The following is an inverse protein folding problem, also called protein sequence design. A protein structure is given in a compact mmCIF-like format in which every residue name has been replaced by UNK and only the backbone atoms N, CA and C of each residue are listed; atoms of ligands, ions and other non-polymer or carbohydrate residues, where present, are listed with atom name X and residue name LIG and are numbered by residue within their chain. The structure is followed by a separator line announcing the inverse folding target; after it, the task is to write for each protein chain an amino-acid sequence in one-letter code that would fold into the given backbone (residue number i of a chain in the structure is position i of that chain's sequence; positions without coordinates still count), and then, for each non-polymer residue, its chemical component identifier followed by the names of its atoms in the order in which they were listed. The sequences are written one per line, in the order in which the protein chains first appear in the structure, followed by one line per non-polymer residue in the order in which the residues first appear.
data_IF_159119656975
#
_entry.id   IF_159119656975
#
_cell.length_a   1.000
_cell.length_b   1.000
_cell.length_c   1.000
_cell.angle_alpha   90.00
_cell.angle_beta   90.00
_cell.angle_gamma   90.00
#
_symmetry.space_group_name_H-M   'P 1'
#
loop_
_entity.id
_entity.type
_entity.pdbx_description
1 polymer ?
#
# COMPACT_ATOMS: atom_id res chain seq x y z
N UNK A 1 -75.59 30.61 -79.40
CA UNK A 1 -74.55 31.66 -79.34
C UNK A 1 -75.29 32.60 -78.40
N UNK A 2 -75.14 33.07 -77.43
CA UNK A 2 -75.03 33.92 -76.07
C UNK A 2 -73.66 34.10 -75.13
N UNK A 3 -73.10 35.26 -75.21
CA UNK A 3 -71.94 35.52 -74.34
C UNK A 3 -72.69 35.98 -73.20
N UNK A 4 -72.33 35.48 -72.13
CA UNK A 4 -72.13 36.18 -70.77
C UNK A 4 -71.17 37.20 -70.00
N UNK A 5 -71.18 38.26 -70.46
CA UNK A 5 -70.24 39.77 -69.64
C UNK A 5 -70.07 38.98 -68.19
N UNK A 6 -69.12 38.73 -67.72
CA UNK A 6 -68.56 38.53 -66.23
C UNK A 6 -68.62 40.40 -66.09
N UNK A 7 -68.81 40.21 -64.13
CA UNK A 7 -68.66 41.50 -63.39
C UNK A 7 -67.52 41.39 -62.81
N UNK A 8 -66.82 42.38 -62.38
CA UNK A 8 -65.72 42.88 -61.43
C UNK A 8 -65.23 41.69 -60.23
N UNK A 9 -66.85 41.35 -59.74
CA UNK A 9 -67.16 40.50 -58.66
C UNK A 9 -66.84 38.97 -58.54
N UNK A 10 -66.94 38.82 -60.03
CA UNK A 10 -67.12 37.72 -60.60
C UNK A 10 -66.00 36.63 -60.27
N UNK A 11 -66.02 35.61 -59.40
CA UNK A 11 -64.88 34.53 -58.88
C UNK A 11 -65.12 33.33 -59.63
N UNK A 12 -64.63 33.41 -61.22
CA UNK A 12 -64.71 32.16 -61.79
C UNK A 12 -63.13 31.51 -61.63
N UNK A 13 -63.72 29.95 -60.86
CA UNK A 13 -62.20 29.41 -60.89
C UNK A 13 -62.02 28.37 -61.68
N UNK A 14 -61.12 28.46 -62.55
CA UNK A 14 -60.93 28.25 -64.02
C UNK A 14 -59.75 26.88 -63.42
N UNK A 15 -59.42 25.94 -63.83
CA UNK A 15 -58.99 24.75 -63.26
C UNK A 15 -56.93 25.06 -62.88
N UNK A 16 -57.02 24.91 -62.11
CA UNK A 16 -55.34 24.49 -61.63
C UNK A 16 -55.05 22.92 -61.16
N UNK A 17 -54.37 21.77 -61.74
CA UNK A 17 -53.66 20.92 -61.04
C UNK A 17 -53.72 21.04 -59.42
N UNK A 18 -54.87 19.64 -58.86
CA UNK A 18 -54.51 19.47 -57.31
C UNK A 18 -53.29 19.61 -57.14
N UNK A 19 -52.96 20.86 -55.58
CA UNK A 19 -51.77 20.92 -54.96
C UNK A 19 -51.96 19.35 -54.02
N UNK A 20 -50.87 18.41 -54.44
CA UNK A 20 -50.63 17.38 -53.62
C UNK A 20 -49.81 18.81 -52.37
N UNK A 21 -49.99 18.44 -51.24
CA UNK A 21 -49.22 18.82 -50.45
C UNK A 21 -47.51 18.18 -50.93
N UNK A 22 -46.62 18.33 -50.84
CA UNK A 22 -45.13 17.92 -50.84
C UNK A 22 -44.91 17.35 -49.46
N UNK A 23 -44.31 15.51 -49.47
CA UNK A 23 -43.91 15.21 -48.68
C UNK A 23 -43.30 16.31 -47.21
N UNK A 24 -44.14 16.33 -46.37
CA UNK A 24 -43.91 16.85 -45.31
C UNK A 24 -42.39 16.16 -44.58
N UNK A 25 -41.76 17.14 -44.97
CA UNK A 25 -39.89 16.45 -44.42
C UNK A 25 -39.64 16.37 -43.08
N UNK A 26 -40.24 14.99 -42.64
CA UNK A 26 -39.99 14.43 -41.19
C UNK A 26 -38.71 14.27 -40.70
N UNK A 27 -37.66 14.70 -41.31
CA UNK A 27 -36.04 14.83 -40.95
C UNK A 27 -35.76 15.79 -39.92
N UNK A 28 -36.90 16.20 -39.09
CA UNK A 28 -36.53 17.41 -38.07
C UNK A 28 -36.38 16.60 -36.44
N UNK A 29 -36.50 15.28 -36.53
CA UNK A 29 -37.23 14.51 -34.94
C UNK A 29 -36.63 13.49 -34.82
N UNK A 30 -35.81 12.82 -35.65
CA UNK A 30 -34.59 11.57 -35.36
C UNK A 30 -33.55 11.70 -34.90
N UNK A 31 -33.15 13.06 -35.10
CA UNK A 31 -31.34 13.43 -34.74
C UNK A 31 -32.01 13.98 -33.23
N UNK A 32 -32.91 14.83 -32.93
CA UNK A 32 -33.09 14.95 -31.75
C UNK A 32 -33.46 13.82 -30.85
N UNK A 33 -33.50 12.92 -31.15
CA UNK A 33 -33.69 11.59 -30.48
C UNK A 33 -33.04 11.07 -29.59
N UNK A 34 -31.79 10.48 -31.43
CA UNK A 34 -30.56 10.00 -31.24
C UNK A 34 -29.82 10.52 -30.48
N UNK A 35 -29.83 11.97 -30.77
CA UNK A 35 -28.83 12.94 -29.47
C UNK A 35 -29.23 12.79 -27.86
N UNK A 36 -30.52 12.71 -27.83
CA UNK A 36 -31.05 12.54 -26.74
C UNK A 36 -30.69 11.30 -25.69
N UNK A 37 -30.67 10.20 -26.93
CA UNK A 37 -30.26 8.67 -26.58
C UNK A 37 -29.12 8.57 -26.23
N UNK A 38 -28.39 8.81 -26.88
CA UNK A 38 -26.75 9.38 -26.83
C UNK A 38 -26.00 10.05 -25.57
N UNK A 39 -26.82 10.84 -25.23
CA UNK A 39 -26.87 11.75 -24.07
C UNK A 39 -27.02 10.87 -22.80
N UNK A 40 -28.46 10.41 -22.89
CA UNK A 40 -28.78 9.44 -21.80
C UNK A 40 -27.47 8.10 -21.76
N UNK A 41 -27.25 7.40 -22.76
CA UNK A 41 -25.93 6.61 -22.75
C UNK A 41 -24.57 7.12 -22.29
N UNK A 42 -24.21 8.34 -22.97
CA UNK A 42 -23.21 8.80 -22.07
C UNK A 42 -23.66 9.20 -20.80
N UNK A 43 -24.56 9.62 -19.90
CA UNK A 43 -24.78 9.92 -18.73
C UNK A 43 -24.73 8.62 -18.25
N UNK A 44 -25.09 7.65 -18.26
CA UNK A 44 -25.42 6.40 -17.95
C UNK A 44 -23.68 5.55 -17.59
N UNK A 45 -23.14 5.35 -19.08
CA UNK A 45 -21.81 5.22 -19.34
C UNK A 45 -20.79 6.04 -17.93
N UNK A 46 -20.85 7.19 -17.37
CA UNK A 46 -20.36 8.14 -16.59
C UNK A 46 -20.67 7.70 -15.39
N UNK A 47 -22.01 7.34 -15.05
CA UNK A 47 -22.64 6.62 -13.50
C UNK A 47 -21.64 5.68 -13.30
N UNK A 48 -21.86 4.33 -14.22
CA UNK A 48 -21.13 3.55 -14.06
C UNK A 48 -19.94 3.64 -14.08
N UNK A 49 -18.96 4.29 -14.66
CA UNK A 49 -17.52 4.77 -14.56
C UNK A 49 -17.35 5.01 -13.28
N UNK A 50 -18.25 6.15 -13.21
CA UNK A 50 -18.03 6.77 -11.38
C UNK A 50 -17.89 5.70 -10.28
N UNK A 51 -19.01 4.92 -10.65
CA UNK A 51 -19.78 4.11 -9.62
C UNK A 51 -18.31 2.73 -9.52
N UNK A 52 -17.93 2.18 -10.74
CA UNK A 52 -16.81 1.26 -11.07
C UNK A 52 -15.28 1.96 -9.84
N UNK A 53 -15.35 3.20 -9.97
CA UNK A 53 -14.10 4.13 -9.71
C UNK A 53 -14.60 4.18 -8.13
N UNK A 54 -15.50 4.33 -7.50
CA UNK A 54 -16.07 4.81 -6.06
C UNK A 54 -15.89 3.03 -5.45
N UNK A 55 -16.71 1.94 -6.24
CA UNK A 55 -16.43 0.88 -5.60
C UNK A 55 -14.83 0.12 -5.45
N UNK A 56 -14.15 0.67 -6.49
CA UNK A 56 -12.94 -0.02 -6.41
C UNK A 56 -11.78 1.22 -4.96
N UNK A 57 -12.01 2.28 -5.16
CA UNK A 57 -11.67 3.23 -4.06
C UNK A 57 -11.97 2.45 -2.87
N UNK A 58 -13.35 2.01 -2.73
CA UNK A 58 -13.89 1.89 -1.40
C UNK A 58 -12.98 0.25 -1.32
N UNK A 59 -13.54 -0.51 -2.06
CA UNK A 59 -13.04 -1.58 -1.95
C UNK A 59 -11.08 -1.79 -1.41
N UNK A 60 -10.93 -0.81 -2.06
CA UNK A 60 -9.40 -0.98 -1.96
C UNK A 60 -8.54 -0.64 -0.34
N UNK A 61 -9.64 0.60 0.14
CA UNK A 61 -9.10 1.39 1.43
C UNK A 61 -9.69 0.53 2.44
N UNK A 62 -10.74 -0.20 2.11
CA UNK A 62 -11.28 -0.50 3.33
C UNK A 62 -11.13 -2.47 3.86
N UNK A 63 -10.00 -2.60 3.28
CA UNK A 63 -9.63 -3.91 3.17
C UNK A 63 -8.96 -4.40 4.74
N UNK A 64 -8.58 -3.79 5.37
CA UNK A 64 -7.86 -4.04 6.57
C UNK A 64 -8.46 -2.59 7.81
N UNK A 65 -8.45 -3.01 8.85
CA UNK A 65 -8.41 -1.52 9.72
C UNK A 65 -7.15 -0.89 9.60
N UNK A 66 -7.24 1.25 9.67
CA UNK A 66 -6.30 1.31 9.71
C UNK A 66 -5.66 1.77 10.40
N UNK A 67 -4.19 1.64 11.10
CA UNK A 67 -3.30 1.35 12.20
C UNK A 67 -3.43 2.65 12.54
N UNK A 68 -2.99 3.96 11.94
CA UNK A 68 -2.84 5.35 12.68
C UNK A 68 -3.23 6.35 11.70
N UNK A 69 -3.48 7.44 11.89
CA UNK A 69 -3.53 8.29 11.04
C UNK A 69 -1.99 8.70 10.50
N UNK A 70 -2.18 9.01 9.07
CA UNK A 70 -0.59 9.77 8.44
C UNK A 70 -0.17 10.99 9.22
N UNK A 71 -0.49 11.57 10.22
CA UNK A 71 -0.10 12.65 10.32
C UNK A 71 0.78 12.22 12.18
N UNK A 72 0.32 11.08 12.35
CA UNK A 72 0.57 10.81 13.83
C UNK A 72 1.97 10.25 13.61
N UNK A 73 2.11 8.99 12.38
CA UNK A 73 2.97 8.92 12.04
C UNK A 73 4.25 9.43 11.50
N UNK A 74 4.27 10.67 11.08
CA UNK A 74 4.74 11.91 10.67
C UNK A 74 5.54 12.79 11.63
N UNK A 75 4.25 12.48 12.52
CA UNK A 75 5.13 13.16 14.00
C UNK A 75 6.23 12.54 14.76
N UNK A 76 5.28 11.16 14.81
CA UNK A 76 6.58 10.48 15.15
C UNK A 76 7.81 10.16 14.69
N UNK A 77 8.34 10.18 13.51
CA UNK A 77 9.11 10.38 12.68
C UNK A 77 10.47 11.37 13.11
N UNK A 78 9.70 12.47 13.56
CA UNK A 78 11.00 13.31 14.40
C UNK A 78 11.11 13.32 15.56
N UNK A 79 10.83 11.96 16.34
CA UNK A 79 11.45 11.55 17.40
C UNK A 79 11.91 10.76 17.68
N UNK A 80 13.10 10.68 18.85
CA UNK A 80 13.90 9.53 18.40
C UNK A 80 13.22 8.32 19.22
N UNK A 81 14.21 7.13 19.43
CA UNK A 81 13.64 5.99 19.90
C UNK A 81 13.95 6.05 21.47
N UNK A 82 13.17 6.17 22.25
CA UNK A 82 13.39 6.11 23.78
C UNK A 82 13.95 4.86 24.25
N UNK A 83 14.99 5.29 25.10
CA UNK A 83 15.91 4.52 26.17
C UNK A 83 17.53 4.10 25.74
N UNK A 84 18.14 3.15 26.24
CA UNK A 84 19.92 3.02 25.87
C UNK A 84 19.39 2.06 24.53
N UNK A 85 20.57 2.33 23.63
CA UNK A 85 20.80 1.83 22.81
C UNK A 85 21.29 0.24 22.71
N UNK A 86 20.22 -0.35 22.22
CA UNK A 86 20.11 -2.12 22.86
C UNK A 86 19.01 -2.53 22.05
N UNK A 87 19.32 -4.28 22.30
CA UNK A 87 18.37 -5.00 21.80
C UNK A 87 18.44 -6.13 23.48
N UNK A 88 17.06 -6.22 23.48
CA UNK A 88 16.88 -6.84 24.53
C UNK A 88 15.67 -8.34 23.70
N UNK A 89 16.59 -9.84 24.16
CA UNK A 89 15.71 -10.98 23.55
C UNK A 89 15.15 -11.40 24.76
N UNK A 90 13.77 -11.43 24.47
CA UNK A 90 12.97 -13.12 24.89
C UNK A 90 12.16 -14.34 24.21
N UNK A 91 12.10 -14.99 24.80
CA UNK A 91 11.43 -16.07 24.10
C UNK A 91 10.22 -16.23 24.09
N UNK A 92 9.07 -16.70 23.92
CA UNK A 92 7.40 -16.52 24.38
C UNK A 92 6.94 -17.58 23.56
N UNK A 93 6.03 -18.62 24.13
CA UNK A 93 4.78 -19.29 23.00
C UNK A 93 3.89 -18.52 23.21
N UNK A 94 3.08 -18.08 22.30
CA UNK A 94 1.86 -17.75 22.48
C UNK A 94 0.97 -18.37 21.10
N UNK A 95 -0.30 -19.17 21.47
CA UNK A 95 -1.19 -19.70 20.26
C UNK A 95 -0.36 -21.07 20.15
N UNK A 96 0.90 -21.50 20.69
CA UNK A 96 1.34 -22.71 19.92
C UNK A 96 2.47 -22.08 19.60
N UNK A 97 3.10 -20.88 18.93
CA UNK A 97 3.62 -19.98 18.00
C UNK A 97 5.00 -19.61 18.78
N UNK A 98 5.84 -20.16 19.00
CA UNK A 98 7.24 -19.85 19.53
C UNK A 98 7.93 -18.78 19.36
N UNK A 99 8.42 -17.67 19.76
CA UNK A 99 8.59 -16.72 19.38
C UNK A 99 10.03 -16.03 19.95
N UNK A 100 10.70 -15.60 19.20
CA UNK A 100 11.74 -14.82 20.01
C UNK A 100 11.85 -12.89 19.22
N UNK A 101 11.46 -12.40 20.21
CA UNK A 101 11.16 -11.19 19.96
C UNK A 101 12.09 -10.17 20.42
N UNK A 102 12.66 -9.45 19.75
CA UNK A 102 14.09 -8.19 20.27
C UNK A 102 13.16 -7.26 20.32
N UNK A 103 13.09 -6.39 21.10
CA UNK A 103 12.92 -5.31 21.96
C UNK A 103 13.91 -4.02 21.14
N UNK A 104 13.87 -2.83 20.46
CA UNK A 104 14.74 -2.40 20.12
C UNK A 104 14.71 -0.80 20.75
N UNK A 105 15.66 -0.53 21.40
CA UNK A 105 15.55 0.50 22.06
C UNK A 105 16.69 1.64 22.04
N UNK A 106 16.28 3.19 21.93
CA UNK A 106 17.31 3.73 21.66
C UNK A 106 18.08 3.95 19.95
N UNK A 107 18.00 2.67 18.88
CA UNK A 107 18.28 2.73 18.07
C UNK A 107 18.06 3.65 17.00
N UNK A 108 18.90 4.24 15.81
CA UNK A 108 18.60 4.40 14.47
C UNK A 108 18.29 3.17 13.59
N UNK A 109 17.51 3.51 12.16
CA UNK A 109 17.62 2.65 11.37
C UNK A 109 17.87 3.46 10.20
N UNK A 110 18.92 2.87 9.55
CA UNK A 110 19.31 2.98 7.87
C UNK A 110 19.79 1.70 6.89
N UNK A 111 19.23 2.23 5.20
CA UNK A 111 19.45 1.77 4.72
C UNK A 111 20.50 1.09 4.26
N UNK A 112 21.15 0.01 4.08
CA UNK A 112 22.24 -0.64 3.48
C UNK A 112 22.43 -1.61 2.67
N UNK A 113 23.14 -1.43 1.33
CA UNK A 113 23.25 -2.48 -0.10
C UNK A 113 23.96 -3.47 0.99
N UNK A 114 24.75 -3.15 1.45
CA UNK A 114 26.07 -4.53 1.65
C UNK A 114 25.95 -4.56 3.37
N UNK A 115 26.33 -5.93 3.28
CA UNK A 115 26.55 -6.20 5.21
C UNK A 115 26.95 -5.56 5.75
N UNK A 116 27.13 -4.87 6.97
CA UNK A 116 28.17 -4.03 7.42
C UNK A 116 29.16 -4.93 8.12
N UNK A 117 30.53 -4.39 8.54
CA UNK A 117 31.33 -5.17 9.71
C UNK A 117 30.33 -4.98 10.51
N UNK A 118 30.17 -6.25 11.24
CA UNK A 118 29.73 -6.54 12.58
C UNK A 118 30.52 -6.44 13.83
N UNK A 119 31.71 -6.47 13.64
CA UNK A 119 32.62 -5.88 14.63
C UNK A 119 32.58 -4.42 14.72
N UNK A 120 32.21 -3.63 14.22
CA UNK A 120 31.90 -2.25 14.16
C UNK A 120 30.98 -2.26 15.67
N UNK A 121 31.25 -1.54 16.48
CA UNK A 121 30.35 -1.17 18.08
C UNK A 121 29.11 -0.19 17.77
N UNK A 122 29.45 0.58 16.51
CA UNK A 122 27.86 1.23 16.01
C UNK A 122 26.47 0.21 15.52
N UNK A 123 26.96 -1.33 15.49
CA UNK A 123 25.99 -2.00 14.47
C UNK A 123 25.47 -2.89 15.79
N UNK A 124 23.91 -2.22 15.84
CA UNK A 124 23.11 -3.33 16.87
C UNK A 124 22.36 -4.38 16.74
N UNK A 125 21.62 -4.37 15.30
CA UNK A 125 20.79 -5.27 14.63
C UNK A 125 21.06 -5.29 12.97
N UNK A 126 20.71 -6.50 12.48
CA UNK A 126 20.54 -6.33 10.73
C UNK A 126 19.70 -6.90 10.50
N UNK A 127 18.88 -6.63 9.41
CA UNK A 127 17.43 -7.06 8.95
C UNK A 127 17.22 -7.10 7.70
N UNK A 128 16.63 -7.40 6.82
CA UNK A 128 15.97 -6.95 5.20
C UNK A 128 15.16 -6.07 5.66
N UNK A 129 14.65 -5.44 4.21
CA UNK A 129 13.80 -4.53 4.40
C UNK A 129 12.84 -5.09 3.09
N UNK A 130 12.78 -5.51 1.99
CA UNK A 130 12.50 -5.29 0.97
C UNK A 130 12.48 -6.56 0.04
N UNK A 131 11.39 -7.38 -0.40
CA UNK A 131 10.57 -8.07 -1.51
C UNK A 131 11.44 -8.04 -2.67
N UNK A 132 11.88 -8.81 -3.01
CA UNK A 132 12.34 -8.12 -4.86
C UNK A 132 12.09 -9.43 -5.82
N UNK A 133 11.80 -9.33 -7.02
CA UNK A 133 11.44 -10.60 -7.87
C UNK A 133 12.84 -10.51 -8.99
N UNK A 134 13.53 -11.55 -9.28
CA UNK A 134 13.72 -11.13 -10.73
C UNK A 134 13.06 -11.66 -12.27
N UNK A 135 13.17 -10.30 -13.16
CA UNK A 135 12.51 -10.93 -14.68
C UNK A 135 13.13 -10.03 -15.29
N UNK A 136 13.31 -11.27 -16.56
CA UNK A 136 14.27 -10.69 -17.55
C UNK A 136 15.76 -10.65 -17.08
N UNK A 137 15.87 -10.98 -16.14
CA UNK A 137 17.52 -11.16 -15.80
C UNK A 137 17.56 -10.02 -14.99
N UNK A 138 16.74 -9.43 -14.35
CA UNK A 138 16.91 -7.57 -13.76
C UNK A 138 16.00 -8.23 -12.42
N UNK A 139 16.77 -7.58 -11.46
CA UNK A 139 16.17 -7.48 -10.18
C UNK A 139 14.89 -6.44 -10.13
N UNK A 140 13.83 -6.40 -9.76
CA UNK A 140 12.87 -5.57 -9.37
C UNK A 140 12.30 -5.65 -7.69
N UNK A 141 12.40 -4.65 -7.07
CA UNK A 141 12.05 -4.60 -5.72
C UNK A 141 10.10 -4.72 -5.97
N UNK A 142 9.54 -5.44 -4.99
CA UNK A 142 8.49 -5.26 -4.52
C UNK A 142 7.50 -4.43 -3.61
N UNK A 143 6.93 -3.66 -3.98
CA UNK A 143 6.38 -2.18 -3.31
C UNK A 143 6.86 -0.91 -3.61
N UNK A 144 6.54 -0.03 -2.40
CA UNK A 144 7.59 1.10 -2.62
C UNK A 144 8.17 1.20 -2.38
N UNK A 145 9.40 1.71 -2.83
CA UNK A 145 10.87 1.59 -1.88
C UNK A 145 11.95 3.07 -2.24
N UNK A 146 11.79 3.64 -1.49
CA UNK A 146 12.09 5.17 -1.79
C UNK A 146 13.58 5.03 -0.63
N UNK A 147 14.76 5.43 -0.98
CA UNK A 147 16.10 6.17 -0.72
C UNK A 147 16.35 7.23 -0.20
N UNK A 148 16.74 7.86 0.54
CA UNK A 148 17.21 8.98 0.41
C UNK A 148 16.42 10.38 -0.07
N UNK A 149 15.13 9.91 -0.13
CA UNK A 149 14.24 10.47 -0.95
C UNK A 149 14.24 9.85 -2.11
N UNK A 150 14.69 9.71 -2.91
CA UNK A 150 14.52 9.02 -4.14
C UNK A 150 13.66 7.83 -4.22
N UNK A 151 13.11 7.91 -5.62
CA UNK A 151 12.03 7.03 -5.94
C UNK A 151 12.57 5.77 -6.41
N UNK A 152 12.61 4.41 -6.29
CA UNK A 152 13.59 3.11 -6.49
C UNK A 152 12.34 2.35 -7.32
N UNK A 153 11.11 2.22 -6.32
CA UNK A 153 10.31 1.52 -6.97
C UNK A 153 8.89 2.25 -6.33
N UNK A 154 7.38 2.05 -7.03
CA UNK A 154 6.53 2.02 -6.41
C UNK A 154 5.50 1.27 -6.44
N UNK A 155 4.39 0.63 -5.74
CA UNK A 155 3.29 -0.08 -5.56
C UNK A 155 2.95 -0.10 -4.34
N UNK A 156 1.21 0.22 -3.89
CA UNK A 156 0.84 0.44 -2.91
C UNK A 156 -0.12 -0.98 -3.01
N UNK A 157 0.29 -1.91 -3.84
CA UNK A 157 -0.10 -3.19 -2.91
C UNK A 157 -0.49 -3.67 -1.73
N UNK A 158 0.87 -3.65 -1.66
CA UNK A 158 1.87 -3.80 -0.16
C UNK A 158 1.33 -2.52 0.95
N UNK A 159 0.11 -3.22 2.15
CA UNK A 159 -0.06 -2.20 2.87
C UNK A 159 0.50 -1.74 3.90
N UNK A 160 1.46 -2.81 4.48
CA UNK A 160 2.60 -2.19 5.53
C UNK A 160 3.59 -1.17 5.25
N UNK A 161 4.25 -0.49 5.83
CA UNK A 161 5.06 -0.14 5.66
C UNK A 161 6.50 0.25 6.80
N UNK A 162 7.58 0.74 6.72
CA UNK A 162 8.71 1.52 7.42
C UNK A 162 9.12 2.42 7.14
N UNK A 163 8.94 3.26 7.58
CA UNK A 163 9.91 4.59 7.12
C UNK A 163 10.51 5.17 7.96
N UNK A 164 11.79 5.81 7.75
CA UNK A 164 13.02 6.39 8.32
C UNK A 164 13.27 7.92 8.13
N UNK A 165 13.31 8.24 8.90
CA UNK A 165 13.75 9.67 8.91
C UNK A 165 14.76 10.16 10.08
N UNK A 166 15.79 10.63 9.21
CA UNK A 166 17.16 11.38 10.44
C UNK A 166 17.17 9.83 11.47
N UNK A 167 17.21 8.72 11.25
CA UNK A 167 17.31 7.28 11.70
C UNK A 167 16.15 7.08 12.46
N UNK A 168 15.40 7.89 12.59
CA UNK A 168 14.28 7.64 13.04
C UNK A 168 12.65 6.52 12.57
N UNK A 169 12.48 5.57 13.19
CA UNK A 169 12.18 4.52 12.06
C UNK A 169 10.59 4.58 12.90
N UNK A 170 9.27 4.10 11.84
CA UNK A 170 7.87 4.20 11.92
C UNK A 170 7.74 2.98 11.44
N UNK A 171 6.85 1.94 12.10
CA UNK A 171 5.69 0.95 10.91
C UNK A 171 4.47 1.94 10.83
N UNK A 172 3.68 1.43 10.16
CA UNK A 172 2.37 1.77 9.41
C UNK A 172 1.78 0.73 8.51
N UNK A 173 0.21 0.88 8.85
CA UNK A 173 -0.63 -0.17 7.61
C UNK A 173 -1.28 1.02 7.24
N UNK A 174 -1.04 1.09 5.70
CA UNK A 174 -1.82 2.42 5.50
C UNK A 174 -1.22 2.16 3.72
N UNK A 175 -2.53 2.42 2.99
CA UNK A 175 -1.91 2.40 0.92
C UNK A 175 -1.76 3.75 0.90
N UNK A 176 -1.93 4.52 2.25
CA UNK A 176 -2.03 6.35 1.90
C UNK A 176 -0.60 6.36 0.74
N UNK A 177 -0.68 7.63 0.11
CA UNK A 177 0.96 8.30 -0.67
C UNK A 177 1.28 9.42 0.14
N UNK A 178 0.61 9.47 1.60
CA UNK A 178 1.03 11.13 2.24
C UNK A 178 2.43 10.72 2.91
N UNK A 179 2.89 9.59 2.84
CA UNK A 179 3.94 8.92 4.10
C UNK A 179 5.16 8.99 2.89
N UNK A 180 4.76 8.68 1.72
CA UNK A 180 5.93 8.31 0.66
C UNK A 180 6.15 9.56 0.48
N UNK A 181 5.78 10.50 0.03
CA UNK A 181 5.07 11.58 -0.42
C UNK A 181 6.10 12.64 0.76
N UNK A 182 5.65 12.54 1.92
CA UNK A 182 6.69 13.09 2.95
C UNK A 182 8.14 12.71 3.26
N UNK A 183 8.08 11.30 2.60
CA UNK A 183 9.47 10.81 3.10
C UNK A 183 10.23 11.02 1.87
N UNK A 184 9.89 11.27 0.49
CA UNK A 184 10.63 12.07 -0.83
C UNK A 184 10.78 13.47 -0.40
N UNK A 185 10.09 14.02 -0.30
CA UNK A 185 10.55 15.71 0.07
C UNK A 185 11.18 15.78 1.21
N UNK A 186 11.68 15.06 2.15
CA UNK A 186 12.49 15.25 3.85
C UNK A 186 13.28 14.63 3.62
N UNK A 187 14.43 13.99 2.21
CA UNK A 187 15.14 13.00 2.27
C UNK A 187 15.64 12.07 3.28
N UNK A 188 14.20 11.19 3.28
CA UNK A 188 13.89 9.82 3.96
C UNK A 188 13.97 8.93 3.24
N UNK A 189 14.29 7.69 3.99
CA UNK A 189 13.59 6.09 3.39
C UNK A 189 12.22 5.68 3.82
N UNK A 190 11.93 4.83 2.62
CA UNK A 190 11.17 3.95 3.03
C UNK A 190 10.73 2.84 2.55
N UNK A 191 10.27 1.70 2.52
CA UNK A 191 9.35 0.16 2.20
C UNK A 191 8.41 -0.30 2.74
N UNK A 192 7.73 -0.68 1.52
CA UNK A 192 6.40 -1.71 1.76
C UNK A 192 7.20 -3.00 2.13
N UNK A 193 5.88 -3.50 2.89
CA UNK A 193 5.87 -4.69 2.90
C UNK A 193 4.46 -5.74 3.55
N UNK A 194 4.22 -6.65 3.50
CA UNK A 194 3.04 -7.39 2.88
C UNK A 194 2.41 -7.03 5.02
N UNK A 195 1.05 -6.74 5.35
CA UNK A 195 0.75 -5.87 6.38
C UNK A 195 0.51 -7.19 7.08
N UNK A 196 0.52 -7.85 8.29
CA UNK A 196 0.66 -8.38 9.04
C UNK A 196 -1.08 -8.60 10.04
N UNK A 197 -0.67 -7.32 10.74
CA UNK A 197 -1.32 -7.34 11.82
C UNK A 197 -1.92 -5.51 11.55
N UNK A 198 -3.19 -4.76 11.59
CA UNK A 198 -2.87 -3.52 11.74
C UNK A 198 -4.40 -3.32 13.10
N UNK A 199 -3.62 -2.52 13.98
CA UNK A 199 -5.09 -2.19 15.19
C UNK A 199 -5.60 -3.47 15.59
N UNK A 200 -4.63 -4.37 16.00
CA UNK A 200 -5.10 -5.19 16.69
C UNK A 200 -5.53 -6.54 15.43
N UNK A 201 -5.79 -6.52 14.81
CA UNK A 201 -5.74 -7.13 13.84
C UNK A 201 -6.21 -8.24 12.68
N UNK A 202 -5.84 -9.30 11.53
CA UNK A 202 -5.42 -9.55 11.16
C UNK A 202 -5.70 -9.08 9.73
N UNK A 203 -4.52 -8.92 8.98
CA UNK A 203 -4.48 -8.58 7.53
C UNK A 203 -4.67 -9.67 6.12
N UNK A 204 -5.61 -10.48 7.01
CA UNK A 204 -5.86 -11.45 5.61
C UNK A 204 -5.54 -11.70 4.51
N UNK A 205 -6.13 -10.66 3.76
CA UNK A 205 -6.06 -9.52 1.99
C UNK A 205 -4.44 -9.57 1.74
N UNK A 206 -3.58 -9.79 2.61
CA UNK A 206 -2.01 -9.50 2.34
C UNK A 206 -1.52 -10.94 2.83
N UNK A 207 -2.28 -11.71 2.85
CA UNK A 207 -1.24 -13.13 2.67
C UNK A 207 -1.66 -14.17 1.99
N UNK A 208 -0.83 -13.62 0.81
CA UNK A 208 -0.59 -14.07 -0.30
C UNK A 208 0.12 -15.70 -0.34
N UNK A 209 1.44 -15.35 0.95
CA UNK A 209 2.27 -16.52 1.33
C UNK A 209 1.80 -17.97 1.70
N UNK A 210 1.71 -18.54 1.19
CA UNK A 210 1.52 -19.96 1.54
C UNK A 210 2.38 -21.00 2.15
N UNK A 211 2.31 -22.40 2.80
CA UNK A 211 3.01 -23.08 3.71
C UNK A 211 3.37 -22.53 4.90
N UNK A 212 4.24 -23.69 5.68
CA UNK A 212 4.54 -22.93 6.72
C UNK A 212 6.16 -23.03 6.99
N UNK A 213 6.83 -21.41 7.01
CA UNK A 213 8.25 -21.44 7.26
C UNK A 213 8.36 -20.70 8.26
N UNK A 214 9.89 -20.23 8.61
CA UNK A 214 9.98 -19.15 9.74
C UNK A 214 9.90 -17.94 9.24
N UNK A 215 9.14 -17.06 10.02
CA UNK A 215 8.55 -16.00 9.68
C UNK A 215 9.25 -14.92 10.43
N UNK A 216 9.09 -13.54 10.03
CA UNK A 216 10.17 -12.47 10.72
C UNK A 216 8.95 -11.31 10.22
N UNK A 217 8.83 -10.51 11.36
CA UNK A 217 8.69 -9.15 11.17
C UNK A 217 8.98 -8.19 11.86
N UNK A 218 8.57 -6.62 11.70
CA UNK A 218 8.58 -5.77 12.65
C UNK A 218 6.99 -5.15 13.10
N UNK A 219 7.29 -5.44 14.46
CA UNK A 219 5.77 -5.21 14.94
C UNK A 219 5.70 -4.12 16.06
N UNK A 220 4.94 -3.51 16.41
CA UNK A 220 4.82 -2.61 17.03
C UNK A 220 3.89 -2.57 18.26
N UNK A 221 3.97 -2.03 19.93
CA UNK A 221 2.76 -2.63 20.71
C UNK A 221 1.99 -1.16 21.18
N UNK A 222 1.10 -1.09 21.93
CA UNK A 222 0.05 -0.09 22.33
C UNK A 222 0.60 1.32 22.15
N UNK A 223 2.18 1.21 23.10
CA UNK A 223 3.08 2.34 23.35
C UNK A 223 3.94 3.05 22.50
N UNK A 224 3.74 2.39 21.13
CA UNK A 224 4.61 2.68 20.30
C UNK A 224 6.02 2.59 19.95
N UNK A 225 6.68 1.43 21.07
CA UNK A 225 7.85 0.46 21.29
C UNK A 225 7.72 -0.31 19.84
N UNK A 226 9.01 -0.68 19.60
CA UNK A 226 9.53 -1.15 17.97
C UNK A 226 9.68 -2.74 18.33
N UNK A 227 9.72 -3.62 17.72
CA UNK A 227 10.19 -4.74 18.05
C UNK A 227 10.23 -5.45 16.31
N UNK A 228 11.66 -6.16 16.36
CA UNK A 228 10.93 -7.45 15.43
C UNK A 228 11.27 -8.71 16.28
N UNK A 229 10.51 -9.68 15.44
CA UNK A 229 9.81 -10.95 15.91
C UNK A 229 10.22 -11.85 15.03
N UNK A 230 11.05 -12.94 15.16
CA UNK A 230 11.06 -14.55 14.25
C UNK A 230 10.54 -15.40 15.10
N UNK A 231 9.40 -16.45 14.27
CA UNK A 231 9.43 -17.61 14.70
C UNK A 231 10.45 -18.42 15.19
N UNK A 232 10.01 -19.41 16.01
CA UNK A 232 11.43 -20.31 16.17
C UNK A 232 11.12 -21.74 15.35
N UNK A 233 9.59 -22.31 15.18
CA UNK A 233 9.18 -22.83 14.13
C UNK A 233 8.40 -22.33 12.89
N UNK A 234 8.62 -23.52 11.97
CA UNK A 234 7.87 -23.05 10.72
C UNK A 234 6.31 -22.69 11.06
N UNK A 235 5.80 -21.40 10.48
CA UNK A 235 4.64 -21.21 10.69
C UNK A 235 3.53 -20.50 9.47
N UNK A 236 2.53 -20.42 9.35
CA UNK A 236 1.62 -19.89 8.27
C UNK A 236 1.88 -18.18 8.81
N UNK A 237 1.46 -17.46 7.99
CA UNK A 237 1.09 -16.31 7.93
C UNK A 237 -0.26 -16.20 8.83
N UNK A 238 -1.24 -17.18 9.19
CA UNK A 238 -2.29 -16.97 9.88
C UNK A 238 -1.89 -17.26 11.02
N UNK A 239 -1.28 -18.31 11.62
CA UNK A 239 -0.75 -19.00 12.77
C UNK A 239 -0.30 -17.56 13.09
N UNK A 240 0.95 -16.83 12.41
CA UNK A 240 2.36 -15.88 13.12
C UNK A 240 1.64 -14.97 13.77
N UNK A 241 0.45 -14.17 12.55
CA UNK A 241 -0.39 -13.46 12.89
C UNK A 241 -1.23 -13.00 14.10
N UNK A 242 -1.48 -14.49 14.44
CA UNK A 242 -2.42 -14.36 15.25
C UNK A 242 -1.91 -14.26 16.66
N UNK A 243 -0.66 -15.33 16.72
CA UNK A 243 0.27 -14.76 18.01
C UNK A 243 0.85 -13.69 18.46
N UNK A 244 1.01 -12.81 17.18
CA UNK A 244 1.45 -11.81 17.68
C UNK A 244 0.84 -10.42 18.04
N UNK A 245 -0.85 -10.88 17.85
CA UNK A 245 -2.11 -10.53 18.38
C UNK A 245 -2.01 -10.67 20.21
N UNK A 246 -2.07 -11.97 19.84
CA UNK A 246 -2.09 -12.19 21.45
C UNK A 246 -1.11 -11.79 22.06
N UNK A 247 -0.48 -11.59 21.74
CA UNK A 247 1.08 -11.26 22.33
C UNK A 247 1.14 -9.88 22.60
N UNK A 248 -0.05 -8.86 21.94
CA UNK A 248 0.01 -7.38 22.64
C UNK A 248 0.31 -6.56 21.53
N UNK A 249 0.42 -6.89 20.27
CA UNK A 249 1.09 -5.99 19.16
C UNK A 249 -0.07 -5.72 18.19
N UNK A 250 -0.21 -4.55 18.10
CA UNK A 250 -1.42 -3.70 17.43
C UNK A 250 -0.97 -3.28 15.86
N UNK A 251 0.35 -3.02 15.50
CA UNK A 251 0.96 -3.61 13.82
C UNK A 251 1.94 -4.25 14.05
N UNK A 252 1.79 -4.78 12.36
CA UNK A 252 2.73 -5.59 12.42
C UNK A 252 3.18 -5.87 11.14
N UNK A 253 3.99 -5.42 10.18
CA UNK A 253 4.54 -5.78 8.91
C UNK A 253 5.61 -7.06 8.50
N UNK A 254 5.81 -8.03 7.73
CA UNK A 254 6.03 -8.68 7.11
C UNK A 254 7.29 -8.69 6.93
N UNK A 255 8.69 -9.48 7.20
CA UNK A 255 9.79 -9.17 6.53
C UNK A 255 10.15 -10.46 6.00
N UNK A 256 10.46 -10.68 4.86
CA UNK A 256 10.60 -12.21 4.30
C UNK A 256 12.07 -12.74 5.42
N UNK A 257 11.82 -13.73 6.01
CA UNK A 257 13.10 -14.16 6.69
C UNK A 257 13.52 -15.12 5.73
N UNK A 258 14.95 -15.06 5.52
CA UNK A 258 16.05 -15.85 5.37
C UNK A 258 16.37 -16.85 6.56
N UNK A 259 16.37 -17.55 7.00
CA UNK A 259 16.38 -18.51 7.86
C UNK A 259 17.87 -18.19 8.58
N UNK A 260 18.01 -17.46 9.42
CA UNK A 260 19.51 -17.14 9.73
C UNK A 260 19.58 -17.89 11.32
N UNK A 261 20.52 -19.13 11.14
CA UNK A 261 20.84 -19.85 11.99
C UNK A 261 21.74 -19.50 13.26
N UNK A 262 21.86 -18.30 13.53
CA UNK A 262 21.98 -17.26 14.56
C UNK A 262 21.83 -15.74 13.97
N UNK A 263 20.78 -15.17 14.84
CA UNK A 263 20.69 -13.35 14.18
C UNK A 263 21.71 -12.84 14.82
N UNK A 264 22.60 -12.00 14.31
CA UNK A 264 23.29 -10.88 14.79
C UNK A 264 22.20 -9.87 15.33
N UNK A 265 22.84 -9.66 16.95
CA UNK A 265 22.36 -8.66 17.85
C UNK A 265 23.20 -8.00 19.18
N UNK A 266 23.61 -6.79 19.14
CA UNK A 266 24.25 -6.66 20.47
C UNK A 266 23.19 -5.82 21.41
N UNK A 267 23.14 -6.60 22.91
CA UNK A 267 22.84 -5.82 24.14
C UNK A 267 22.85 -4.54 24.29
N UNK A 268 22.78 -3.80 25.42
CA UNK A 268 22.99 -2.30 26.27
C UNK A 268 24.58 -2.57 26.16
N UNK A 269 24.58 -3.60 27.10
CA UNK A 269 26.00 -3.71 27.52
C UNK A 269 27.19 -3.61 26.53
N UNK A 270 27.12 -3.73 25.49
CA UNK A 270 27.91 -4.29 24.21
C UNK A 270 28.28 -5.53 23.90
N UNK A 271 27.32 -6.52 24.69
CA UNK A 271 27.65 -7.70 24.05
C UNK A 271 27.07 -8.18 22.92
N UNK A 272 27.62 -8.98 21.67
CA UNK A 272 27.28 -9.23 20.56
C UNK A 272 26.74 -10.58 20.91
N UNK A 273 25.87 -10.95 19.74
CA UNK A 273 25.60 -12.58 19.78
C UNK A 273 25.32 -12.80 18.17
N UNK A 274 24.85 -13.87 17.76
CA UNK A 274 25.25 -14.42 16.42
C UNK A 274 26.04 -13.83 15.39
N UNK A 275 25.89 -13.73 14.34
CA UNK A 275 26.11 -13.64 12.77
C UNK A 275 24.91 -13.56 12.09
N UNK A 276 25.69 -11.93 11.08
CA UNK A 276 24.84 -11.70 9.94
C UNK A 276 25.31 -12.46 8.44
N UNK A 277 24.36 -14.02 8.39
CA UNK A 277 25.00 -14.26 6.88
C UNK A 277 24.03 -14.53 6.16
N UNK A 278 24.46 -13.09 4.84
CA UNK A 278 23.28 -13.47 3.77
C UNK A 278 24.41 -13.67 2.46
N UNK A 279 23.81 -15.01 1.75
CA UNK A 279 24.86 -14.56 0.33
C UNK A 279 24.43 -13.74 -0.78
N UNK A 280 23.28 -12.92 0.01
CA UNK A 280 22.72 -12.33 -1.38
C UNK A 280 22.32 -10.87 -0.57
N UNK A 281 23.25 -10.17 -0.03
CA UNK A 281 23.11 -8.96 0.86
C UNK A 281 22.20 -8.27 0.29
N UNK A 282 21.30 -6.89 0.10
CA UNK A 282 20.81 -6.30 -0.37
C UNK A 282 19.21 -5.95 0.41
N UNK A 283 19.20 -4.52 0.05
CA UNK A 283 17.96 -3.96 0.81
C UNK A 283 17.82 -4.48 2.63
N UNK A 284 19.11 -4.20 2.98
CA UNK A 284 19.23 -4.22 4.67
C UNK A 284 18.65 -2.95 5.36
N UNK A 285 18.17 -3.29 6.46
CA UNK A 285 18.07 -2.30 7.83
C UNK A 285 19.07 -2.62 8.44
N UNK A 286 19.74 -1.35 9.06
CA UNK A 286 21.06 -1.71 9.93
C UNK A 286 20.70 -0.62 11.20
N UNK A 287 20.33 -1.38 12.19
CA UNK A 287 20.16 -0.64 13.44
C UNK A 287 21.65 0.00 14.16
N UNK A 288 21.79 1.00 14.25
CA UNK A 288 23.03 1.65 15.23
C UNK A 288 22.52 2.52 16.12
N UNK A 289 23.53 2.82 16.91
CA UNK A 289 23.20 3.61 18.14
C UNK A 289 23.38 5.68 17.69
#
# INVERSE_FOLDING_TARGET
MNDKEYRDDDVVVIGGSDWKPGPENKNGTKDSRRWKMAAIFLAAALVMLGGFFLGKHLYYNHQFNRSRPDSEIISQLSKPMKGEAGISLEEQETMGVRMKIYALTGLKAHFCDSVPDYTDSSVFFITRSSDYRIKDGKKQIIGDYIEDGKIISESLWRAGFMAIKEGNAQIGISRSRKIGKYITENQGSMFRQLALVAAGTTCEKQYILKGKVTRCAYARDLEGNLYFIETVNPETLYGFADALIEYGFVDAIYITGGSQPDRFYRRADGTSHGQYIDDKPHELIVWTR
#
